data_IF_239843255789
#
_entry.id   IF_239843255789
#
_cell.length_a   1.000
_cell.length_b   1.000
_cell.length_c   1.000
_cell.angle_alpha   90.00
_cell.angle_beta   90.00
_cell.angle_gamma   90.00
#
_symmetry.space_group_name_H-M   'P 1'
#
loop_
_entity.id
_entity.type
_entity.pdbx_description
1 polymer ?
#
# COMPACT_ATOMS: atom_id res chain seq x y z
N UNK A 1 4.73 -22.40 0.62
CA UNK A 1 4.64 -20.89 0.69
C UNK A 1 4.23 -20.11 -0.62
N UNK A 2 4.10 -19.37 -0.14
CA UNK A 2 3.38 -18.07 -1.42
C UNK A 2 4.60 -17.34 -1.67
N UNK A 3 5.68 -16.71 -2.55
CA UNK A 3 6.44 -15.56 -2.41
C UNK A 3 6.05 -14.18 -3.29
N UNK A 4 4.94 -15.13 -4.23
CA UNK A 4 4.71 -14.03 -5.26
C UNK A 4 2.99 -14.23 -5.51
N UNK A 5 1.98 -13.49 -5.89
CA UNK A 5 0.86 -13.84 -6.27
C UNK A 5 0.80 -12.27 -7.25
N UNK A 6 0.00 -13.33 -8.35
CA UNK A 6 -0.62 -12.52 -9.23
C UNK A 6 -2.17 -12.73 -9.29
N UNK A 7 -2.57 -11.19 -8.91
CA UNK A 7 -4.20 -11.07 -8.55
C UNK A 7 -4.90 -11.34 -10.00
N UNK A 8 -6.23 -11.76 -10.52
CA UNK A 8 -6.59 -11.62 -11.68
C UNK A 8 -7.29 -10.92 -12.13
N UNK A 9 -7.49 -10.17 -13.59
CA UNK A 9 -8.68 -9.05 -13.77
C UNK A 9 -9.82 -9.04 -13.35
N UNK A 10 -10.58 -10.27 -12.75
CA UNK A 10 -11.79 -10.38 -12.47
C UNK A 10 -11.63 -10.02 -11.03
N UNK A 11 -10.89 -9.74 -10.33
CA UNK A 11 -11.20 -9.91 -8.69
C UNK A 11 -11.17 -8.31 -8.77
N UNK A 12 -12.52 -7.71 -7.95
CA UNK A 12 -12.73 -6.60 -7.79
C UNK A 12 -12.43 -6.05 -6.48
N UNK A 13 -12.11 -6.16 -5.36
CA UNK A 13 -11.90 -6.06 -4.65
C UNK A 13 -11.19 -7.72 -3.55
N UNK A 14 -10.14 -6.54 -2.41
CA UNK A 14 -8.93 -7.56 -2.04
C UNK A 14 -9.50 -7.93 -0.89
N UNK A 15 -10.21 -9.10 0.01
CA UNK A 15 -11.35 -8.94 1.21
C UNK A 15 -10.33 -8.89 2.40
N UNK A 16 -11.34 -8.84 3.23
CA UNK A 16 -10.38 -8.48 4.82
C UNK A 16 -9.71 -9.87 5.27
N UNK A 17 -8.74 -9.88 5.28
CA UNK A 17 -7.40 -10.88 5.75
C UNK A 17 -6.98 -11.91 4.77
N UNK A 18 -7.41 -11.20 3.29
CA UNK A 18 -6.89 -12.07 2.24
C UNK A 18 -5.67 -12.65 2.20
N UNK A 19 -4.69 -11.73 2.75
CA UNK A 19 -3.35 -12.55 2.95
C UNK A 19 -2.73 -12.55 4.43
N UNK A 20 -3.45 -12.61 5.05
CA UNK A 20 -3.26 -12.39 6.41
C UNK A 20 -1.73 -13.22 7.09
N UNK A 21 -1.46 -12.85 7.22
CA UNK A 21 0.14 -13.80 7.94
C UNK A 21 1.11 -14.48 6.20
N UNK A 22 0.93 -13.89 5.67
CA UNK A 22 1.67 -14.36 4.11
C UNK A 22 3.01 -13.98 4.55
N UNK A 23 3.72 -15.01 5.32
CA UNK A 23 5.13 -14.62 5.82
C UNK A 23 6.47 -14.53 4.58
N UNK A 24 6.04 -15.27 3.42
CA UNK A 24 6.89 -15.53 2.77
C UNK A 24 6.42 -15.15 1.44
N UNK A 25 5.30 -13.91 1.06
CA UNK A 25 5.00 -13.18 0.50
C UNK A 25 5.94 -12.02 -0.13
N UNK A 26 6.91 -11.83 -0.55
CA UNK A 26 7.26 -10.78 -1.18
C UNK A 26 7.19 -9.98 -2.07
N UNK A 27 6.42 -10.26 -3.26
CA UNK A 27 5.65 -9.34 -4.03
C UNK A 27 4.31 -9.71 -4.07
N UNK A 28 3.07 -8.40 -4.76
CA UNK A 28 2.14 -8.37 -5.11
C UNK A 28 1.76 -7.66 -6.32
N UNK A 29 0.72 -7.99 -7.01
CA UNK A 29 0.44 -7.80 -8.54
C UNK A 29 -0.98 -7.55 -7.94
N UNK A 30 -1.22 -6.06 -8.09
CA UNK A 30 -2.65 -5.62 -8.07
C UNK A 30 -3.78 -5.79 -8.63
N UNK A 31 -4.28 -5.73 -9.48
CA UNK A 31 -4.68 -5.32 -11.21
C UNK A 31 -5.35 -4.33 -10.70
N UNK A 32 -5.74 -3.73 -11.92
CA UNK A 32 -6.44 -2.19 -12.53
C UNK A 32 -8.09 -2.54 -12.23
N UNK A 33 -8.82 -3.79 -11.78
CA UNK A 33 -10.46 -4.38 -11.35
C UNK A 33 -10.34 -4.40 -10.10
N UNK A 34 -9.57 -4.18 -8.87
CA UNK A 34 -9.58 -3.59 -7.57
C UNK A 34 -9.62 -2.55 -7.31
N UNK A 35 -10.76 -2.34 -6.79
CA UNK A 35 -11.29 -1.04 -5.54
C UNK A 35 -11.19 -0.89 -4.37
N UNK A 36 -11.00 -1.70 -3.64
CA UNK A 36 -11.06 -1.63 -2.14
C UNK A 36 -9.84 -2.99 -1.82
N UNK A 37 -9.03 -2.35 -0.41
CA UNK A 37 -8.38 -3.72 0.19
C UNK A 37 -8.89 -3.19 1.35
N UNK A 38 -9.65 -4.75 1.51
CA UNK A 38 -9.93 -4.93 3.18
C UNK A 38 -8.97 -4.40 4.64
N UNK A 39 -9.63 -4.66 5.28
CA UNK A 39 -8.87 -4.89 6.27
C UNK A 39 -8.09 -6.18 6.89
N UNK A 40 -6.84 -5.69 7.41
CA UNK A 40 -5.66 -6.35 7.45
C UNK A 40 -5.37 -7.77 6.57
N UNK A 41 -5.80 -6.65 4.96
CA UNK A 41 -5.55 -7.99 4.18
C UNK A 41 -4.36 -8.21 3.69
N UNK A 42 -3.29 -7.32 4.04
CA UNK A 42 -1.61 -7.92 4.34
C UNK A 42 -1.78 -7.62 5.61
N UNK A 43 -1.81 -8.06 6.38
CA UNK A 43 -1.37 -7.75 8.09
C UNK A 43 -0.52 -9.00 8.09
N UNK A 44 0.55 -8.36 8.48
CA UNK A 44 1.89 -9.43 9.33
C UNK A 44 2.39 -10.46 7.46
N UNK A 45 2.45 -9.78 6.64
CA UNK A 45 3.23 -9.83 5.88
C UNK A 45 4.62 -9.38 5.91
N UNK A 46 5.51 -10.48 6.72
CA UNK A 46 7.00 -9.66 7.09
C UNK A 46 7.77 -9.77 5.61
N UNK A 47 7.54 -10.59 4.80
CA UNK A 47 8.51 -10.42 3.88
C UNK A 47 8.17 -9.32 2.87
N UNK A 48 6.87 -8.45 2.65
CA UNK A 48 7.00 -7.90 1.11
C UNK A 48 7.31 -6.54 1.89
N UNK A 49 7.82 -6.51 0.78
CA UNK A 49 8.91 -5.40 0.54
C UNK A 49 8.44 -3.86 -0.06
N UNK A 50 7.74 -4.36 -0.90
CA UNK A 50 6.85 -3.19 -2.01
C UNK A 50 5.43 -3.37 -2.85
N UNK A 51 4.91 -2.17 -2.61
CA UNK A 51 3.65 -2.44 -3.17
C UNK A 51 3.10 -1.19 -3.78
N UNK A 52 2.72 -1.10 -5.17
CA UNK A 52 1.77 -0.33 -5.87
C UNK A 52 0.54 -0.75 -6.02
N UNK A 53 -0.17 0.48 -5.80
CA UNK A 53 -1.36 0.21 -5.60
C UNK A 53 -2.12 1.21 -6.56
N UNK A 54 -2.87 0.25 -7.13
CA UNK A 54 -3.96 1.18 -8.72
C UNK A 54 -4.69 2.29 -8.65
N UNK A 55 -4.67 2.78 -9.51
CA UNK A 55 -5.63 3.85 -9.57
C UNK A 55 -7.30 3.95 -9.86
N UNK A 56 -7.76 2.56 -9.36
CA UNK A 56 -8.94 2.06 -9.31
C UNK A 56 -9.07 2.08 -8.24
N UNK A 57 -8.25 2.07 -6.64
CA UNK A 57 -8.35 1.70 -5.45
C UNK A 57 -8.74 2.90 -5.02
N UNK A 58 -9.94 3.02 -4.09
CA UNK A 58 -10.71 4.29 -3.29
C UNK A 58 -10.32 3.98 -1.84
N UNK A 59 -10.26 2.22 -1.81
CA UNK A 59 -10.47 2.44 0.06
C UNK A 59 -8.70 1.52 0.33
N UNK A 60 -8.41 1.68 1.48
CA UNK A 60 -7.40 0.80 2.01
C UNK A 60 -8.11 0.78 3.38
N UNK A 61 -8.11 -0.72 3.93
CA UNK A 61 -8.82 -0.89 5.43
C UNK A 61 -7.77 -0.94 6.34
N UNK A 62 -8.74 -0.78 7.74
CA UNK A 62 -7.82 -0.74 9.06
C UNK A 62 -6.35 -2.09 8.69
N UNK A 63 -5.48 -1.66 9.45
CA UNK A 63 -4.30 -2.38 9.19
C UNK A 63 -4.05 -3.48 8.34
N UNK A 64 -4.07 -2.70 7.19
CA UNK A 64 -4.04 -3.51 5.57
C UNK A 64 -2.76 -3.86 6.04
N UNK A 65 -1.62 -3.54 5.87
CA UNK A 65 -0.35 -3.41 6.29
C UNK A 65 0.12 -3.18 7.22
N UNK A 66 -0.49 -3.84 8.33
CA UNK A 66 -0.26 -3.99 9.79
C UNK A 66 1.28 -4.68 9.99
N UNK A 67 2.19 -4.30 10.69
CA UNK A 67 3.55 -5.59 11.03
C UNK A 67 3.89 -6.06 9.47
N UNK A 68 3.85 -5.10 8.54
CA UNK A 68 4.53 -5.22 7.02
C UNK A 68 6.26 -5.01 7.32
N UNK A 69 7.10 -5.71 8.32
CA UNK A 69 8.47 -5.58 8.69
C UNK A 69 9.38 -5.45 7.86
N UNK A 70 9.13 -5.77 6.64
CA UNK A 70 10.07 -5.46 5.37
C UNK A 70 9.55 -4.63 4.22
N UNK A 71 8.51 -4.29 4.22
CA UNK A 71 8.06 -3.31 3.43
C UNK A 71 8.58 -1.84 3.51
N UNK A 72 9.50 -1.15 2.26
CA UNK A 72 9.85 0.15 2.16
C UNK A 72 9.40 0.78 1.37
N UNK A 73 8.32 0.62 0.41
CA UNK A 73 8.04 1.61 -0.68
C UNK A 73 6.42 1.19 -0.97
N UNK A 74 5.62 1.89 -0.79
CA UNK A 74 4.56 1.73 -1.36
C UNK A 74 3.93 3.34 -2.35
N UNK A 75 3.42 2.80 -3.30
CA UNK A 75 2.79 3.88 -3.99
C UNK A 75 1.61 3.61 -4.41
N UNK A 76 0.87 5.17 -3.66
CA UNK A 76 -0.71 5.09 -3.23
C UNK A 76 -1.06 6.17 -4.12
N UNK A 77 -2.03 6.00 -5.22
CA UNK A 77 -2.56 7.04 -6.39
C UNK A 77 -3.75 8.04 -5.62
N UNK A 78 -3.73 8.91 -6.29
CA UNK A 78 -4.81 10.24 -5.83
C UNK A 78 -6.41 9.83 -5.48
N UNK A 79 -6.69 8.51 -6.13
CA UNK A 79 -7.64 7.90 -6.61
C UNK A 79 -8.14 7.36 -4.73
N UNK A 80 -6.79 6.84 -4.03
CA UNK A 80 -7.64 6.81 -2.60
C UNK A 80 -7.74 7.69 -1.62
N UNK A 81 -8.86 7.55 -0.96
CA UNK A 81 -9.27 8.67 -0.70
C UNK A 81 -10.15 8.51 1.28
N UNK A 82 -9.69 6.80 1.45
CA UNK A 82 -9.81 6.47 2.56
C UNK A 82 -8.16 5.78 3.23
N UNK A 83 -8.01 5.86 4.01
CA UNK A 83 -6.77 4.58 4.64
C UNK A 83 -7.24 4.82 5.75
N UNK A 84 -7.57 3.37 6.53
CA UNK A 84 -7.83 2.91 7.81
C UNK A 84 -6.53 2.63 8.85
N UNK A 85 -7.07 3.37 10.19
CA UNK A 85 -6.18 2.99 11.37
C UNK A 85 -4.98 2.00 11.76
N UNK A 86 -3.92 1.90 11.34
CA UNK A 86 -2.68 1.54 11.55
C UNK A 86 -2.75 0.63 10.33
N UNK A 87 -3.24 1.31 9.28
CA UNK A 87 -2.92 0.33 7.85
C UNK A 87 -1.35 0.33 7.67
N UNK A 88 -0.28 1.43 8.17
CA UNK A 88 1.12 1.06 8.19
C UNK A 88 1.94 0.71 9.77
N UNK A 89 1.30 0.70 10.63
CA UNK A 89 1.40 0.60 12.00
C UNK A 89 2.52 -0.60 11.92
N UNK A 90 3.89 -0.31 12.55
CA UNK A 90 4.91 -1.65 12.78
C UNK A 90 5.53 -1.60 11.48
N UNK A 91 5.34 -0.83 10.44
CA UNK A 91 6.15 -1.36 9.58
C UNK A 91 7.89 -0.10 9.77
N UNK A 92 8.59 -0.66 8.98
CA UNK A 92 9.90 -0.04 9.24
C UNK A 92 10.18 1.66 8.78
N UNK A 93 10.75 2.10 9.92
CA UNK A 93 11.14 3.54 9.52
C UNK A 93 11.36 3.84 8.26
N UNK A 94 12.10 3.10 7.34
CA UNK A 94 12.50 3.90 6.61
C UNK A 94 11.26 3.43 4.77
N UNK A 95 10.41 2.88 5.70
CA UNK A 95 9.07 2.83 4.59
C UNK A 95 8.62 4.33 4.28
N UNK A 96 8.86 4.43 2.95
CA UNK A 96 8.58 5.41 2.11
C UNK A 96 7.23 5.42 1.37
N UNK A 97 5.79 6.36 1.36
CA UNK A 97 4.92 6.37 0.41
C UNK A 97 5.25 7.34 -0.41
N UNK A 98 4.99 6.78 -1.81
CA UNK A 98 4.94 7.67 -3.07
C UNK A 98 3.53 8.51 -3.14
N UNK A 99 3.02 9.33 -3.05
CA UNK A 99 1.99 9.67 -2.97
C UNK A 99 2.02 10.94 -4.10
N UNK A 100 1.06 10.85 -4.44
CA UNK A 100 0.35 13.03 -5.49
C UNK A 100 0.43 14.07 -4.27
N UNK A 101 0.84 14.65 -5.31
CA UNK A 101 0.90 16.21 -4.01
C UNK A 101 -1.01 16.89 -3.84
N UNK A 102 -0.87 17.38 -3.29
CA UNK A 102 -2.22 17.81 -2.62
C UNK A 102 -3.54 16.35 -2.60
N UNK A 103 -3.25 14.92 -2.13
CA UNK A 103 -3.91 14.16 -1.77
C UNK A 103 -4.01 13.61 -0.26
N UNK A 104 -5.44 12.78 -0.17
CA UNK A 104 -5.57 12.08 1.04
C UNK A 104 -4.32 11.31 1.33
N UNK A 105 -3.79 10.67 0.36
CA UNK A 105 -2.55 9.95 1.11
C UNK A 105 -1.09 10.65 1.13
N UNK A 106 -0.78 11.81 0.72
CA UNK A 106 -0.10 12.75 1.18
C UNK A 106 -0.75 13.33 2.84
N UNK A 107 -1.23 13.26 3.11
CA UNK A 107 -2.32 13.46 4.24
C UNK A 107 -2.06 12.99 5.33
N UNK A 108 -2.33 11.98 4.89
CA UNK A 108 -2.11 10.61 5.47
C UNK A 108 -0.84 10.24 6.16
N UNK A 109 0.19 10.47 5.00
CA UNK A 109 1.77 10.69 5.44
C UNK A 109 2.08 11.44 6.59
N UNK A 110 1.63 12.51 6.60
CA UNK A 110 1.65 13.88 7.02
C UNK A 110 1.34 13.41 9.13
N UNK A 111 0.36 12.98 9.02
CA UNK A 111 -0.33 12.95 10.23
C UNK A 111 0.24 11.74 10.55
N UNK A 112 0.75 10.74 10.12
CA UNK A 112 1.17 9.39 10.96
C UNK A 112 2.48 9.61 10.85
N UNK A 113 2.96 10.59 10.67
CA UNK A 113 4.97 11.05 10.51
C UNK A 113 5.54 9.40 9.67
N UNK A 114 4.62 9.28 8.61
CA UNK A 114 5.60 8.57 7.53
C UNK A 114 6.14 8.85 6.48
N UNK A 115 7.69 9.16 5.87
CA UNK A 115 8.41 9.24 4.92
C UNK A 115 7.51 9.19 3.47
N UNK A 116 7.85 10.18 2.70
CA UNK A 116 7.28 10.25 1.73
C UNK A 116 7.91 10.79 0.66
N UNK A 117 7.83 10.52 -0.49
CA UNK A 117 8.01 11.37 -1.86
C UNK A 117 6.69 11.43 -3.21
N UNK A 118 6.91 12.35 -4.28
CA UNK A 118 6.35 12.25 -4.74
C UNK A 118 6.78 11.39 -5.91
N UNK A 119 5.60 11.22 -7.28
CA UNK A 119 6.07 10.59 -8.40
C UNK A 119 7.20 11.00 -9.47
N UNK A 120 6.73 12.77 -9.27
CA UNK A 120 7.28 13.36 -10.09
C UNK A 120 8.66 14.22 -9.10
N UNK A 121 8.44 13.79 -8.56
CA UNK A 121 9.92 14.63 -7.51
C UNK A 121 11.23 15.02 -8.13
N UNK A 122 11.29 14.03 -9.48
CA UNK A 122 12.52 14.72 -9.86
C UNK A 122 12.53 15.60 -11.15
N UNK A 123 11.38 15.79 -11.65
CA UNK A 123 10.87 16.51 -12.41
C UNK A 123 11.01 18.41 -12.79
N UNK A 124 10.65 18.57 -11.36
CA UNK A 124 11.57 19.93 -11.17
C UNK A 124 12.85 20.69 -11.05
N UNK A 125 13.71 19.66 -11.04
CA UNK A 125 15.35 19.59 -11.58
C UNK A 125 15.44 19.25 -12.97
N UNK A 126 14.39 19.19 -13.67
CA UNK A 126 14.97 19.19 -15.23
C UNK A 126 14.61 20.41 -15.66
N UNK A 127 14.02 21.06 -14.81
CA UNK A 127 12.66 22.70 -15.59
C UNK A 127 13.89 23.33 -15.29
#
# INVERSE_FOLDING_TARGET
SLTSVSIPDSVTSIGDSAFYSCDSLTSVSIPDSVTSIGDSAFDSCTSLTSVSIPDSVTSIGDRAFFCCISLTSVTIPDSVTSIGDGAFLFCPANLTLTVPRNSYALDYAKANNIPYTYPDANDWLNN
#
